data_IF_912807729631
#
_entry.id   IF_912807729631
#
_cell.length_a   1.000
_cell.length_b   1.000
_cell.length_c   1.000
_cell.angle_alpha   90.00
_cell.angle_beta   90.00
_cell.angle_gamma   90.00
#
_symmetry.space_group_name_H-M   'P 1'
#
loop_
_entity.id
_entity.type
_entity.pdbx_description
1 polymer ?
#
# COMPACT_ATOMS: atom_id res chain seq x y z
N UNK A 1 2.56 -13.10 3.05
CA UNK A 1 1.75 -11.47 3.24
C UNK A 1 1.17 -11.26 1.46
N UNK A 2 2.21 -11.26 0.53
CA UNK A 2 2.09 -10.24 -1.01
C UNK A 2 0.57 -11.21 -1.83
N UNK A 3 1.40 -12.71 -1.72
CA UNK A 3 0.11 -13.30 -2.35
C UNK A 3 -1.23 -13.60 -2.23
N UNK A 4 -1.20 -13.31 0.15
CA UNK A 4 -2.46 -13.23 0.25
C UNK A 4 -3.22 -11.84 -0.25
N UNK A 5 -2.37 -10.90 0.09
CA UNK A 5 -3.46 -9.55 -0.20
C UNK A 5 -3.70 -9.46 -2.14
N UNK A 6 -2.78 -10.48 -2.71
CA UNK A 6 -3.35 -10.04 -4.41
C UNK A 6 -4.68 -10.89 -4.45
N UNK A 7 -4.27 -12.11 -3.39
CA UNK A 7 -5.40 -13.26 -3.82
C UNK A 7 -7.00 -12.22 -3.21
N UNK A 8 -6.70 -11.52 -1.90
CA UNK A 8 -8.09 -10.90 -1.81
C UNK A 8 -8.33 -10.02 -2.07
N UNK A 9 -7.18 -9.30 -3.01
CA UNK A 9 -7.79 -8.24 -3.92
C UNK A 9 -8.62 -8.73 -5.08
N UNK A 10 -8.36 -9.86 -5.61
CA UNK A 10 -8.99 -10.83 -6.91
C UNK A 10 -10.37 -10.80 -6.65
N UNK A 11 -10.44 -10.89 -5.16
CA UNK A 11 -12.43 -11.47 -4.99
C UNK A 11 -13.16 -10.00 -4.77
N UNK A 12 -12.62 -8.71 -5.37
CA UNK A 12 -13.16 -7.30 -5.69
C UNK A 12 -14.28 -7.81 -6.34
N UNK A 13 -15.79 -6.77 -6.06
CA UNK A 13 -16.94 -7.44 -7.06
C UNK A 13 -17.15 -5.38 -6.87
N UNK A 14 -18.03 -5.43 -7.83
CA UNK A 14 -18.63 -3.87 -7.96
C UNK A 14 -19.85 -3.81 -6.85
N UNK A 15 -20.11 -2.49 -5.68
CA UNK A 15 -21.45 -2.52 -5.20
C UNK A 15 -20.96 -3.16 -3.86
N UNK A 16 -19.48 -3.80 -3.52
CA UNK A 16 -19.43 -4.05 -2.18
C UNK A 16 -19.44 -3.05 -1.25
N UNK A 17 -20.30 -3.20 -0.40
CA UNK A 17 -20.91 -2.30 1.26
C UNK A 17 -20.31 -2.81 2.24
N UNK A 18 -20.31 -1.98 3.29
CA UNK A 18 -19.95 -2.57 4.78
C UNK A 18 -18.61 -2.83 4.66
N UNK A 19 -18.47 -3.89 5.39
CA UNK A 19 -17.02 -5.00 5.80
C UNK A 19 -16.89 -5.67 4.50
N UNK A 20 -17.93 -6.24 3.14
CA UNK A 20 -17.19 -6.69 2.17
C UNK A 20 -15.99 -5.89 1.15
N UNK A 21 -15.93 -4.62 1.72
CA UNK A 21 -15.07 -3.46 0.89
C UNK A 21 -13.49 -3.76 1.51
N UNK A 22 -13.67 -4.21 2.57
CA UNK A 22 -12.07 -4.58 3.79
C UNK A 22 -11.82 -6.04 3.28
N UNK A 23 -10.39 -6.28 3.53
CA UNK A 23 -9.84 -7.74 3.49
C UNK A 23 -9.03 -7.09 5.14
N UNK A 24 -8.41 -7.82 5.98
CA UNK A 24 -8.11 -8.04 7.03
C UNK A 24 -6.70 -8.69 6.98
N UNK A 25 -5.38 -8.21 7.53
CA UNK A 25 -4.12 -9.11 7.43
C UNK A 25 -3.52 -8.62 9.26
N UNK A 26 -3.71 -10.52 9.91
CA UNK A 26 -3.42 -10.09 10.96
C UNK A 26 -2.16 -10.32 10.95
N UNK A 27 -1.58 -9.75 12.09
CA UNK A 27 0.06 -9.62 11.56
C UNK A 27 0.41 -9.93 13.51
N UNK A 28 1.44 -11.21 13.93
CA UNK A 28 1.96 -11.38 15.02
C UNK A 28 3.28 -10.64 15.57
N UNK A 29 3.23 -9.62 16.34
CA UNK A 29 4.60 -8.19 16.55
C UNK A 29 5.22 -9.65 17.40
N UNK A 30 4.58 -10.07 18.56
CA UNK A 30 5.30 -11.31 19.62
C UNK A 30 4.16 -12.10 20.43
N UNK A 31 4.52 -12.58 21.44
CA UNK A 31 4.03 -13.42 22.33
C UNK A 31 2.09 -12.91 22.44
N UNK A 32 2.36 -11.70 23.11
CA UNK A 32 1.38 -10.98 23.52
C UNK A 32 0.53 -9.72 22.56
N UNK A 33 1.23 -9.01 21.84
CA UNK A 33 1.22 -7.91 20.52
C UNK A 33 0.62 -8.72 19.44
N UNK A 34 -0.54 -8.17 18.71
CA UNK A 34 -1.00 -8.02 17.43
C UNK A 34 -1.73 -6.76 16.81
N UNK A 35 -0.98 -6.77 15.41
CA UNK A 35 -2.02 -5.33 14.98
C UNK A 35 -2.93 -6.09 13.37
N UNK A 36 -3.58 -6.36 13.71
CA UNK A 36 -4.66 -6.04 12.50
C UNK A 36 -4.96 -5.08 11.16
N UNK A 37 -4.35 -4.82 10.50
CA UNK A 37 -4.32 -4.45 8.98
C UNK A 37 -5.17 -4.49 8.12
N UNK A 38 -6.12 -3.32 7.75
CA UNK A 38 -7.33 -3.30 6.86
C UNK A 38 -6.72 -2.44 5.66
N UNK A 39 -7.62 -3.27 4.70
CA UNK A 39 -7.11 -2.86 3.38
C UNK A 39 -8.41 -3.07 2.77
N UNK A 40 -8.62 -2.17 2.18
CA UNK A 40 -9.98 -1.68 0.68
C UNK A 40 -9.39 -2.79 -0.17
N UNK A 41 -10.68 -3.58 -0.55
CA UNK A 41 -10.69 -4.30 -1.48
C UNK A 41 -10.62 -3.79 -3.08
N UNK A 42 -10.87 -2.51 -3.29
CA UNK A 42 -11.36 -1.72 -4.53
C UNK A 42 -9.79 -1.06 -5.10
N UNK A 43 -9.00 -0.63 -4.30
CA UNK A 43 -7.74 0.04 -4.72
C UNK A 43 -6.81 -0.69 -3.45
N UNK A 44 -6.44 -1.43 -2.88
CA UNK A 44 -5.53 -2.01 -2.34
C UNK A 44 -4.76 -1.27 -1.13
N UNK A 45 -5.90 0.03 -0.78
CA UNK A 45 -4.82 1.00 0.18
C UNK A 45 -5.51 1.12 1.89
N UNK A 46 -4.28 0.99 2.24
CA UNK A 46 -4.74 0.39 3.52
C UNK A 46 -5.12 1.78 4.59
N UNK A 47 -6.26 0.97 4.83
CA UNK A 47 -7.37 1.95 5.12
C UNK A 47 -6.67 2.46 6.70
N UNK A 48 -6.40 1.43 7.76
CA UNK A 48 -6.25 1.48 8.97
C UNK A 48 -5.71 0.06 9.83
N UNK A 49 -5.97 0.15 11.10
CA UNK A 49 -5.62 -1.15 11.72
C UNK A 49 -6.35 -0.61 13.10
N UNK A 50 -6.35 -1.92 13.99
CA UNK A 50 -6.34 -2.61 15.29
C UNK A 50 -5.61 -3.09 15.63
N UNK A 51 -5.67 -3.31 17.25
CA UNK A 51 -4.22 -3.66 17.75
C UNK A 51 -5.01 -5.28 18.91
N UNK A 52 -4.01 -5.79 19.19
CA UNK A 52 -4.99 -6.74 20.39
C UNK A 52 -6.04 -7.28 19.96
N UNK A 53 -6.71 -7.66 18.99
CA UNK A 53 -8.47 -7.93 18.56
C UNK A 53 -8.94 -7.25 19.05
N UNK A 54 -8.42 -6.04 19.50
CA UNK A 54 -9.82 -5.15 20.13
C UNK A 54 -10.44 -4.60 18.74
N UNK A 55 -11.52 -3.68 19.04
CA UNK A 55 -12.47 -3.00 18.56
C UNK A 55 -11.95 -1.54 18.14
N UNK A 56 -10.92 -0.63 18.90
CA UNK A 56 -10.23 0.76 18.25
C UNK A 56 -9.45 0.43 17.23
N UNK A 57 -10.29 1.47 16.35
CA UNK A 57 -10.04 1.32 15.13
C UNK A 57 -9.12 3.00 14.74
N UNK A 58 -7.73 2.81 14.31
CA UNK A 58 -7.24 3.87 13.77
C UNK A 58 -6.88 4.15 12.05
N UNK A 59 -7.76 4.91 11.44
CA UNK A 59 -7.61 5.00 9.97
C UNK A 59 -6.91 5.91 9.62
N UNK A 60 -6.40 5.79 8.19
CA UNK A 60 -5.88 6.17 7.74
C UNK A 60 -6.57 7.11 6.32
N UNK A 61 -6.60 8.92 6.33
CA UNK A 61 -7.62 9.48 5.35
C UNK A 61 -7.11 10.06 4.53
N UNK A 62 -7.81 9.86 3.67
CA UNK A 62 -7.22 11.23 2.61
C UNK A 62 -7.67 12.98 2.80
N UNK A 63 -7.25 13.47 1.93
CA UNK A 63 -7.66 14.80 1.77
C UNK A 63 -9.34 15.29 2.09
N UNK A 64 -9.94 14.57 1.89
CA UNK A 64 -11.78 14.76 0.99
C UNK A 64 -11.86 13.99 2.63
N UNK A 65 -11.33 12.97 2.54
CA UNK A 65 -11.62 11.88 4.01
C UNK A 65 -11.71 12.62 4.81
N UNK A 66 -10.88 13.29 5.20
CA UNK A 66 -10.41 14.00 6.27
C UNK A 66 -11.31 15.11 6.72
N UNK A 67 -11.86 15.68 5.97
CA UNK A 67 -12.68 16.91 6.04
C UNK A 67 -14.32 16.35 5.89
N UNK A 68 -14.60 14.83 6.04
CA UNK A 68 -15.92 14.64 6.33
C UNK A 68 -15.70 14.84 7.71
N UNK A 69 -17.33 14.56 8.50
CA UNK A 69 -18.02 14.50 9.68
C UNK A 69 -17.75 13.19 10.16
N UNK A 70 -17.53 12.83 11.91
CA UNK A 70 -17.61 12.00 12.23
C UNK A 70 -18.47 10.51 12.07
N UNK A 71 -19.71 10.87 11.89
CA UNK A 71 -20.70 10.41 11.24
C UNK A 71 -20.35 9.40 9.93
N UNK A 72 -20.08 10.47 8.58
CA UNK A 72 -19.20 9.94 7.95
C UNK A 72 -18.41 9.19 7.71
N UNK A 73 -17.48 9.35 8.55
CA UNK A 73 -16.33 8.54 8.80
C UNK A 73 -16.43 7.04 9.13
N UNK A 74 -17.39 7.72 10.32
CA UNK A 74 -17.86 5.88 10.96
C UNK A 74 -18.69 5.13 9.55
N UNK A 75 -19.16 5.31 8.64
CA UNK A 75 -19.74 4.69 7.34
C UNK A 75 -19.05 3.54 6.59
N UNK A 76 -17.06 4.86 6.72
CA UNK A 76 -16.26 4.25 6.06
C UNK A 76 -15.18 3.21 6.75
N UNK A 77 -15.30 2.67 8.01
CA UNK A 77 -14.75 2.26 8.91
C UNK A 77 -15.64 0.50 8.96
N UNK A 78 -14.42 -0.70 9.10
CA UNK A 78 -15.53 -1.51 9.59
C UNK A 78 -16.25 -1.46 10.54
N UNK A 79 -17.88 -2.45 10.48
CA UNK A 79 -18.90 -2.47 11.41
C UNK A 79 -18.32 -3.24 12.68
N UNK A 80 -19.09 -2.65 13.30
CA UNK A 80 -18.48 -2.91 15.54
C UNK A 80 -16.97 -2.26 15.79
N UNK A 81 -16.48 -1.12 14.98
CA UNK A 81 -14.89 -0.73 15.28
C UNK A 81 -15.09 1.06 16.20
N UNK A 82 -14.52 1.26 16.77
CA UNK A 82 -14.76 2.15 17.28
C UNK A 82 -13.71 3.39 16.36
N UNK A 83 -13.77 4.09 15.91
CA UNK A 83 -12.97 5.19 15.17
C UNK A 83 -11.79 5.83 16.82
N UNK A 84 -11.01 5.50 16.55
CA UNK A 84 -10.31 6.80 17.30
C UNK A 84 -9.50 8.15 16.73
N UNK A 85 -9.19 8.80 16.81
CA UNK A 85 -8.42 9.98 16.70
C UNK A 85 -7.43 10.46 17.68
N UNK A 86 -6.11 10.54 16.63
CA UNK A 86 -4.92 11.31 17.74
C UNK A 86 -5.07 12.83 17.46
N UNK A 87 -4.38 13.64 18.19
CA UNK A 87 -4.64 15.01 17.93
C UNK A 87 -5.41 15.61 16.35
N UNK A 88 -4.97 14.75 15.68
CA UNK A 88 -5.11 15.19 13.48
C UNK A 88 -5.95 13.38 13.16
N UNK A 89 -6.15 12.92 12.37
CA UNK A 89 -6.55 11.88 11.75
C UNK A 89 -4.86 11.67 10.89
N UNK A 90 -4.40 10.68 11.26
CA UNK A 90 -3.25 10.33 10.34
C UNK A 90 -3.63 10.69 8.42
N UNK A 91 -2.91 10.96 7.73
CA UNK A 91 -2.77 10.86 6.31
C UNK A 91 -2.57 9.80 5.38
N UNK A 92 -3.38 9.67 4.81
CA UNK A 92 -2.99 8.36 3.79
C UNK A 92 -2.09 8.67 2.89
N UNK A 93 -1.79 10.22 2.25
CA UNK A 93 -0.88 10.30 1.11
C UNK A 93 0.64 10.29 1.65
N UNK A 94 1.10 10.06 0.88
CA UNK A 94 2.98 9.71 1.03
C UNK A 94 3.34 11.15 1.19
N UNK A 95 4.24 11.01 2.75
CA UNK A 95 4.89 12.23 2.76
C UNK A 95 6.22 12.29 1.82
N UNK A 96 6.56 13.32 1.78
CA UNK A 96 8.02 13.78 1.31
C UNK A 96 8.43 12.73 1.63
N UNK A 97 9.26 12.44 3.15
CA UNK A 97 10.43 11.32 3.08
C UNK A 97 9.82 9.99 3.32
N UNK A 98 9.01 9.50 2.88
CA UNK A 98 8.46 8.20 3.21
C UNK A 98 9.21 7.13 1.79
N UNK A 99 9.88 7.80 1.24
CA UNK A 99 11.17 7.00 0.23
C UNK A 99 12.33 6.69 0.85
N UNK A 100 12.80 7.53 2.02
CA UNK A 100 13.59 7.49 2.26
C UNK A 100 14.43 6.16 3.20
N UNK A 101 13.59 5.34 4.03
CA UNK A 101 13.80 4.19 4.35
C UNK A 101 14.30 3.31 3.67
N UNK A 102 15.06 2.75 4.13
CA UNK A 102 15.76 0.63 3.59
C UNK A 102 14.44 -0.35 4.01
N UNK A 103 13.92 -0.12 2.67
CA UNK A 103 12.57 -1.54 3.07
C UNK A 103 13.15 -3.06 3.09
N UNK A 104 13.12 -3.48 4.67
CA UNK A 104 13.66 -4.82 5.47
C UNK A 104 12.81 -5.34 5.84
N UNK A 105 13.27 -6.41 6.62
CA UNK A 105 12.50 -7.55 7.66
C UNK A 105 12.51 -6.30 9.12
N UNK A 106 13.52 -5.44 9.61
CA UNK A 106 13.85 -5.08 10.41
C UNK A 106 12.93 -3.88 11.02
N UNK A 107 12.77 -3.08 9.60
CA UNK A 107 11.93 -2.15 9.32
C UNK A 107 10.73 -2.28 9.19
N UNK A 108 9.94 -2.94 8.94
CA UNK A 108 8.75 -3.24 9.13
C UNK A 108 8.26 -3.91 10.29
N UNK A 109 8.89 -4.67 11.15
CA UNK A 109 8.92 -5.21 12.56
C UNK A 109 8.96 -3.80 13.01
N UNK A 110 9.86 -2.86 13.09
CA UNK A 110 9.93 -1.62 13.80
C UNK A 110 8.53 -0.39 13.78
N UNK A 111 8.01 -0.90 12.60
CA UNK A 111 6.93 0.07 12.24
C UNK A 111 5.36 -0.50 12.60
N UNK A 112 5.18 -1.02 12.53
CA UNK A 112 4.49 -2.30 13.21
C UNK A 112 4.27 -2.11 14.58
N UNK A 113 5.24 -2.35 15.02
CA UNK A 113 5.45 -1.70 16.54
C UNK A 113 5.12 -0.57 16.84
N UNK A 114 5.24 0.33 16.08
CA UNK A 114 5.15 2.01 15.96
C UNK A 114 3.44 1.76 16.18
N UNK A 115 3.16 1.53 14.67
CA UNK A 115 1.44 1.82 14.74
C UNK A 115 0.89 0.66 15.96
N UNK A 116 1.08 0.29 16.66
CA UNK A 116 0.56 -0.74 17.60
C UNK A 116 1.02 0.14 19.07
N UNK A 117 2.13 0.82 19.44
CA UNK A 117 2.19 1.55 20.35
C UNK A 117 1.14 2.72 20.12
N UNK A 118 1.30 3.85 19.25
CA UNK A 118 0.66 4.72 19.06
C UNK A 118 -0.74 4.60 19.06
N UNK A 119 -1.21 3.51 18.67
CA UNK A 119 -3.33 3.13 18.98
C UNK A 119 -3.10 2.75 20.40
N UNK A 120 -2.22 1.96 21.18
CA UNK A 120 -2.21 1.93 22.65
C UNK A 120 -2.38 3.22 23.26
N UNK A 121 -1.13 4.55 23.10
CA UNK A 121 -1.12 5.70 23.97
C UNK A 121 -2.37 6.34 23.30
N UNK A 122 -3.37 6.49 21.83
CA UNK A 122 -4.20 6.94 21.83
C UNK A 122 -5.62 7.07 22.83
N UNK A 123 -5.64 5.39 22.54
CA UNK A 123 -6.75 4.72 23.53
C UNK A 123 -6.56 4.85 25.48
N UNK A 124 -5.53 5.26 25.77
CA UNK A 124 -5.28 5.57 26.65
C UNK A 124 -5.09 7.18 26.92
N UNK A 125 -5.54 7.55 26.09
CA UNK A 125 -5.53 9.32 26.29
C UNK A 125 -4.29 10.09 26.47
N UNK A 126 -2.99 9.54 25.88
CA UNK A 126 -1.54 9.80 26.23
C UNK A 126 -0.86 10.24 25.45
N UNK A 127 -0.32 11.42 25.21
CA UNK A 127 0.43 12.07 24.18
C UNK A 127 1.41 11.11 22.78
N UNK A 128 0.60 11.18 21.88
CA UNK A 128 0.69 10.07 20.50
C UNK A 128 1.91 10.94 19.69
N UNK A 129 2.85 10.20 19.11
CA UNK A 129 3.73 10.55 17.69
C UNK A 129 2.65 10.25 16.60
N UNK A 130 2.20 11.46 16.23
CA UNK A 130 1.22 11.54 14.56
C UNK A 130 2.21 11.17 13.50
N UNK A 131 3.33 11.87 13.23
CA UNK A 131 4.42 11.64 12.37
C UNK A 131 5.30 10.74 12.30
N UNK A 132 5.36 10.22 13.30
CA UNK A 132 6.11 8.73 13.05
C UNK A 132 5.29 7.44 13.06
N UNK A 133 3.67 7.56 13.30
CA UNK A 133 2.63 7.01 12.87
C UNK A 133 2.00 6.89 11.40
N UNK A 134 2.26 8.15 10.94
CA UNK A 134 2.15 8.55 9.57
C UNK A 134 3.45 7.83 8.84
N UNK A 135 4.35 8.37 8.79
CA UNK A 135 5.61 7.75 8.36
C UNK A 135 5.71 6.00 8.31
N UNK A 136 5.78 5.45 9.63
CA UNK A 136 5.15 3.86 9.47
C UNK A 136 4.56 3.61 8.54
N UNK A 137 3.06 4.42 8.48
CA UNK A 137 2.06 3.42 8.00
C UNK A 137 2.35 3.54 7.04
N UNK A 138 3.13 4.97 6.04
CA UNK A 138 3.72 4.59 4.90
C UNK A 138 4.38 3.92 4.15
N UNK A 139 5.60 3.80 5.03
CA UNK A 139 6.92 2.58 4.88
C UNK A 139 5.71 1.19 4.76
N UNK A 140 4.71 1.02 5.25
CA UNK A 140 4.38 -0.61 5.71
C UNK A 140 3.53 -0.34 4.40
N UNK A 141 2.34 0.62 3.48
CA UNK A 141 1.68 0.27 2.65
C UNK A 141 2.73 0.18 1.33
N UNK A 142 3.48 0.52 1.63
CA UNK A 142 5.45 0.43 0.56
C UNK A 142 5.63 -0.85 0.64
N UNK A 143 5.12 -1.52 1.26
CA UNK A 143 6.01 -2.97 1.79
C UNK A 143 5.17 -4.00 1.57
N UNK A 144 3.76 -3.68 1.60
CA UNK A 144 2.22 -4.49 1.47
C UNK A 144 1.94 -4.44 0.30
N UNK A 145 0.94 -2.95 -0.01
CA UNK A 145 0.28 -2.94 -0.79
C UNK A 145 0.88 -2.48 -2.21
N UNK A 146 2.30 -2.10 -2.02
CA UNK A 146 2.70 -1.37 -3.52
C UNK A 146 3.36 -2.99 -4.02
N UNK A 147 4.31 -3.45 -2.66
CA UNK A 147 4.65 -4.70 -4.06
C UNK A 147 3.99 -5.69 -3.86
N UNK A 148 2.61 -5.82 -3.96
CA UNK A 148 1.19 -6.45 -4.01
C UNK A 148 0.81 -6.32 -5.33
N UNK A 149 0.91 -4.92 -5.46
CA UNK A 149 0.68 -3.92 -6.80
C UNK A 149 1.83 -4.30 -8.36
N UNK A 150 3.11 -4.06 -7.40
CA UNK A 150 4.09 -3.97 -9.09
C UNK A 150 5.08 -5.61 -8.48
N UNK A 151 4.57 -6.28 -9.23
CA UNK A 151 5.32 -7.89 -9.02
C UNK A 151 6.59 -7.83 -9.21
N UNK A 152 7.25 -6.83 -10.21
CA UNK A 152 8.35 -7.36 -10.84
C UNK A 152 9.49 -6.88 -9.53
N UNK A 153 9.23 -5.37 -8.91
CA UNK A 153 9.79 -5.21 -7.69
C UNK A 153 9.60 -5.71 -6.59
N UNK A 154 8.06 -6.32 -5.93
CA UNK A 154 8.06 -7.36 -5.26
C UNK A 154 8.87 -8.38 -5.73
N UNK A 155 9.76 -9.21 -6.58
CA UNK A 155 10.68 -10.09 -6.46
C UNK A 155 11.93 -9.49 -6.48
N UNK A 156 12.48 -9.01 -6.51
CA UNK A 156 13.49 -7.65 -5.83
C UNK A 156 13.63 -7.68 -4.49
N UNK A 157 12.74 -7.31 -3.91
CA UNK A 157 12.09 -6.44 -2.73
C UNK A 157 12.55 -8.58 -1.73
N UNK A 158 11.75 -9.30 -1.91
CA UNK A 158 11.38 -10.47 -0.87
C UNK A 158 12.89 -11.50 -1.31
N UNK A 159 13.71 -11.18 -2.20
CA UNK A 159 14.80 -11.94 -2.41
C UNK A 159 15.80 -11.00 -1.42
N UNK A 160 15.74 -9.77 -0.98
CA UNK A 160 16.50 -8.95 -0.32
C UNK A 160 15.65 -8.71 1.16
N UNK A 161 14.58 -9.42 1.43
CA UNK A 161 14.05 -9.42 2.61
C UNK A 161 14.51 -8.78 3.63
N UNK A 162 15.81 -9.95 4.14
CA UNK A 162 16.89 -9.69 5.27
C UNK A 162 17.74 -8.47 5.46
N UNK A 163 18.52 -8.62 4.50
CA UNK A 163 19.42 -7.26 4.30
C UNK A 163 18.45 -5.96 3.84
N UNK A 164 17.58 -5.62 3.21
CA UNK A 164 16.69 -4.65 2.95
C UNK A 164 17.04 -3.87 1.70
N UNK A 165 16.54 -2.98 1.02
CA UNK A 165 16.41 -2.34 0.13
C UNK A 165 16.48 -1.14 0.03
N UNK A 166 16.79 -0.54 -0.64
CA UNK A 166 16.75 1.34 -0.69
C UNK A 166 15.53 1.31 -2.03
N UNK A 167 14.46 2.23 -1.56
CA UNK A 167 13.40 2.61 -2.85
C UNK A 167 14.13 3.51 -3.99
N UNK A 168 15.65 3.86 -4.01
CA UNK A 168 15.58 4.51 -5.15
C UNK A 168 16.18 3.16 -6.24
N UNK A 169 15.76 2.03 -5.81
CA UNK A 169 16.56 0.72 -6.44
C UNK A 169 15.62 0.32 -7.71
N UNK A 170 16.18 0.39 -9.03
CA UNK A 170 15.28 -0.53 -10.34
C UNK A 170 16.04 -1.68 -10.60
N UNK A 171 15.25 -2.65 -11.16
CA UNK A 171 14.81 -3.90 -12.12
C UNK A 171 15.29 -3.88 -13.17
N UNK A 172 16.35 -4.35 -13.55
CA UNK A 172 16.64 -4.62 -14.99
C UNK A 172 16.07 -6.54 -16.03
N UNK A 173 15.25 -6.42 -16.63
CA UNK A 173 14.91 -7.44 -17.32
C UNK A 173 15.05 -7.21 -19.50
N UNK A 174 15.16 -8.28 -19.52
CA UNK A 174 15.34 -8.64 -20.56
C UNK A 174 13.65 -8.34 -21.51
N UNK A 175 13.20 -7.59 -22.01
CA UNK A 175 11.60 -7.76 -22.94
C UNK A 175 11.93 -7.92 -23.98
N UNK A 176 10.89 -8.06 -25.05
CA UNK A 176 10.36 -8.26 -26.21
C UNK A 176 9.71 -7.27 -26.71
N UNK A 177 10.23 -6.42 -27.22
CA UNK A 177 9.92 -5.41 -27.43
C UNK A 177 8.88 -5.67 -29.42
N UNK A 178 9.29 -6.40 -30.26
CA UNK A 178 8.76 -7.16 -31.27
C UNK A 178 9.31 -8.73 -31.43
N UNK A 179 8.44 -9.35 -32.02
CA UNK A 179 8.81 -10.92 -32.26
C UNK A 179 10.39 -11.16 -32.70
N UNK A 180 11.00 -11.48 -32.07
CA UNK A 180 12.84 -12.26 -31.70
C UNK A 180 13.19 -10.78 -31.14
N UNK A 181 13.07 -9.38 -31.19
CA UNK A 181 13.63 -7.90 -30.99
C UNK A 181 13.34 -8.37 -29.33
N UNK A 182 14.40 -8.68 -28.88
CA UNK A 182 15.00 -8.58 -27.03
C UNK A 182 15.78 -7.71 -26.87
N UNK A 183 15.42 -6.70 -25.64
CA UNK A 183 16.11 -5.80 -25.19
C UNK A 183 15.86 -5.92 -24.17
N UNK A 184 17.29 -5.13 -23.31
CA UNK A 184 17.21 -4.75 -21.86
C UNK A 184 16.18 -3.68 -21.27
N UNK A 185 15.66 -3.88 -20.78
CA UNK A 185 14.47 -2.35 -19.68
C UNK A 185 15.01 -2.74 -18.54
N UNK A 186 15.91 -1.49 -17.56
CA UNK A 186 15.47 -0.88 -16.68
C UNK A 186 14.48 0.10 -16.08
N UNK A 187 13.72 -0.54 -15.28
CA UNK A 187 12.65 0.21 -14.29
C UNK A 187 12.95 1.74 -14.20
N UNK A 188 12.18 2.23 -14.41
CA UNK A 188 12.11 3.40 -13.12
C UNK A 188 12.22 3.00 -11.82
N UNK A 189 12.87 3.88 -10.79
CA UNK A 189 13.17 4.26 -9.13
C UNK A 189 11.75 3.17 -8.86
N UNK A 190 11.89 2.54 -7.95
CA UNK A 190 10.77 1.48 -6.98
C UNK A 190 9.36 2.90 -6.73
N UNK A 191 10.25 4.18 -5.90
CA UNK A 191 9.56 5.40 -5.31
C UNK A 191 8.58 6.17 -6.37
N UNK A 192 9.39 5.96 -7.72
CA UNK A 192 9.10 6.68 -8.49
C UNK A 192 7.55 5.99 -9.51
N UNK A 193 7.69 5.07 -9.67
CA UNK A 193 6.69 3.98 -10.38
C UNK A 193 5.52 3.83 -9.20
N UNK A 194 5.69 3.50 -8.14
CA UNK A 194 3.98 3.21 -7.38
C UNK A 194 3.39 4.51 -7.57
N UNK A 195 4.07 5.44 -7.72
CA UNK A 195 3.11 6.54 -7.90
C UNK A 195 2.13 7.08 -9.14
N UNK A 196 2.66 6.03 -9.87
CA UNK A 196 2.06 6.23 -11.53
C UNK A 196 1.00 4.36 -11.81
N UNK A 197 0.75 4.33 -10.75
CA UNK A 197 0.08 3.08 -10.44
C UNK A 197 -1.12 2.62 -11.42
N UNK A 198 -1.57 3.40 -11.50
CA UNK A 198 -2.98 3.63 -12.14
C UNK A 198 -2.55 3.61 -13.91
N UNK A 199 -2.01 4.66 -14.39
CA UNK A 199 -1.22 5.37 -15.54
C UNK A 199 -0.52 3.64 -16.00
N UNK A 200 0.02 2.85 -14.87
CA UNK A 200 0.91 1.65 -15.80
C UNK A 200 0.04 0.89 -15.70
N UNK A 201 -1.17 0.87 -15.08
CA UNK A 201 -2.08 -0.44 -15.53
C UNK A 201 -2.94 -0.43 -16.77
N UNK A 202 -3.50 0.95 -16.97
CA UNK A 202 -4.14 1.21 -18.11
C UNK A 202 -3.09 1.24 -19.17
N UNK A 203 -2.19 1.48 -19.27
CA UNK A 203 -0.37 1.21 -20.57
C UNK A 203 -0.48 -0.03 -20.15
N UNK A 204 -0.42 -0.96 -19.49
CA UNK A 204 -0.64 -2.69 -19.58
C UNK A 204 -1.29 -2.83 -19.66
N UNK A 205 -3.15 -2.55 -20.24
CA UNK A 205 -3.96 -3.24 -20.51
C UNK A 205 -3.88 -2.51 -22.01
N UNK A 206 -3.05 -2.37 -22.81
CA UNK A 206 -3.09 -1.79 -24.20
C UNK A 206 -3.65 -0.08 -24.23
N UNK A 207 -3.63 0.50 -22.97
CA UNK A 207 -4.08 2.03 -23.21
C UNK A 207 -3.59 2.81 -24.12
N UNK A 208 -3.91 3.70 -25.14
CA UNK A 208 -3.58 4.62 -26.08
C UNK A 208 -2.80 5.64 -25.57
N UNK A 209 -2.99 6.02 -24.45
CA UNK A 209 -2.49 7.29 -23.87
C UNK A 209 -1.33 7.62 -23.85
N UNK A 210 -0.37 8.55 -23.66
CA UNK A 210 1.15 9.18 -23.62
C UNK A 210 1.37 8.74 -22.20
N UNK A 211 1.86 8.00 -21.41
CA UNK A 211 2.70 7.82 -20.08
C UNK A 211 3.88 7.73 -20.03
N UNK A 212 4.23 8.86 -19.31
CA UNK A 212 5.15 9.76 -19.44
C UNK A 212 5.88 9.48 -17.58
N UNK A 213 7.27 8.92 -17.41
CA UNK A 213 7.56 8.17 -16.57
C UNK A 213 9.33 9.33 -15.74
N UNK A 214 9.80 9.92 -15.33
CA UNK A 214 11.46 10.49 -15.45
C UNK A 214 11.68 11.23 -16.61
N UNK A 215 10.60 12.01 -17.71
CA UNK A 215 10.97 12.04 -19.35
C UNK A 215 11.01 10.94 -20.27
N UNK A 216 10.65 9.55 -19.67
CA UNK A 216 10.58 8.94 -20.22
C UNK A 216 9.12 7.95 -21.08
N UNK A 217 8.97 8.02 -22.02
CA UNK A 217 7.81 7.40 -22.57
C UNK A 217 7.41 6.13 -22.36
N UNK A 218 6.71 5.57 -21.48
CA UNK A 218 6.57 4.05 -21.07
C UNK A 218 5.38 3.61 -22.12
N UNK A 219 6.56 1.93 -22.88
CA UNK A 219 5.49 1.56 -23.87
C UNK A 219 4.65 0.52 -22.78
N UNK A 220 3.45 -0.34 -23.63
CA UNK A 220 2.73 -1.10 -23.32
C UNK A 220 3.68 -2.48 -22.08
N UNK A 221 4.52 -3.22 -23.12
CA UNK A 221 5.73 -4.05 -22.96
C UNK A 221 6.35 -3.69 -21.51
N UNK A 222 6.24 -2.50 -21.18
CA UNK A 222 7.50 -1.81 -19.77
C UNK A 222 6.56 -1.81 -18.67
N UNK A 223 5.39 -1.34 -19.31
CA UNK A 223 4.42 -1.45 -17.95
C UNK A 223 3.63 -2.66 -17.50
N UNK A 224 3.78 -4.01 -18.45
CA UNK A 224 3.79 -5.06 -18.25
C UNK A 224 4.31 -5.95 -17.38
N UNK A 225 5.73 -5.42 -17.67
CA UNK A 225 6.67 -5.99 -16.62
C UNK A 225 7.17 -5.37 -15.68
N UNK A 226 6.49 -4.18 -15.00
CA UNK A 226 6.93 -3.55 -14.56
C UNK A 226 5.44 -4.18 -13.28
N UNK A 227 4.33 -4.03 -13.91
CA UNK A 227 3.24 -4.90 -13.04
C UNK A 227 3.55 -6.65 -12.93
N UNK A 228 4.05 -7.07 -13.22
CA UNK A 228 5.04 -8.41 -12.98
C UNK A 228 3.74 -9.10 -13.01
N UNK A 229 2.55 -9.19 -12.65
CA UNK A 229 1.46 -10.23 -12.46
C UNK A 229 1.19 -10.09 -11.04
N UNK A 230 1.11 -8.28 -10.60
CA UNK A 230 0.90 -7.88 -9.29
C UNK A 230 -0.36 -7.64 -9.50
N UNK A 231 -1.40 -6.99 -8.67
CA UNK A 231 -2.76 -6.49 -8.85
C UNK A 231 -3.02 -5.09 -9.82
N UNK A 232 -3.68 -5.27 -10.69
CA UNK A 232 -3.48 -4.56 -11.75
C UNK A 232 -5.03 -3.54 -11.24
N UNK A 233 -5.33 -2.35 -11.04
CA UNK A 233 -5.67 -1.35 -11.19
C UNK A 233 -7.76 -1.53 -11.86
N UNK A 234 -8.27 -1.58 -11.17
CA UNK A 234 -9.99 -1.78 -11.63
C UNK A 234 -11.15 -0.73 -11.82
N UNK A 235 -11.09 -0.27 -13.49
CA UNK A 235 -12.02 0.69 -13.47
C UNK A 235 -13.48 0.84 -12.92
N UNK A 236 -13.89 -0.01 -12.52
CA UNK A 236 -15.32 -0.81 -12.26
C UNK A 236 -15.13 -0.53 -10.60
N UNK A 237 -14.31 -0.07 -10.24
CA UNK A 237 -13.95 0.04 -8.57
C UNK A 237 -14.54 1.94 -8.40
N UNK A 238 -14.29 2.34 -8.87
CA UNK A 238 -14.59 3.82 -9.14
C UNK A 238 -13.20 4.66 -8.85
N UNK A 239 -13.56 5.96 -8.91
CA UNK A 239 -12.17 6.42 -8.44
C UNK A 239 -13.55 8.05 -7.11
#
# INVERSE_FOLDING_TARGET
MLVFLRRRYATFAPGQTGDARFFMADVRLDATRTIQLYFLKRNLYLRGWTHDGGTDFMGAWDGEERALTDAQRRERIPTGMTLRKGSDFLKSEYAKDADKETLSRSTMEGRLGKLHTYLVDVVAERRADNAGAEAALHVIARMTAEMARFGLFAKSFTQKWAAGLKQDYTVTVELQYSPGQYRNYTTPPFRDAILKWKKTTKKSNGGTETFNLLGKDIVQVEAEAMIGGGAKWRPEAGE
#
